data_IF_711336719581
#
_entry.id   IF_711336719581
#
_cell.length_a   1.000
_cell.length_b   1.000
_cell.length_c   1.000
_cell.angle_alpha   90.00
_cell.angle_beta   90.00
_cell.angle_gamma   90.00
#
_symmetry.space_group_name_H-M   'P 1'
#
loop_
_entity.id
_entity.type
_entity.pdbx_description
1 polymer ?
#
# COMPACT_ATOMS: atom_id res chain seq x y z
N UNK A 1 3.10 -6.60 58.50
CA UNK A 1 2.93 -5.49 57.25
C UNK A 1 3.82 -5.35 56.53
N UNK A 2 3.46 -5.56 54.95
CA UNK A 2 4.36 -5.75 53.95
C UNK A 2 5.32 -4.70 53.59
N UNK A 3 6.16 -4.47 53.24
CA UNK A 3 7.19 -3.06 52.40
C UNK A 3 6.79 -3.21 51.21
N UNK A 4 5.95 -1.64 50.96
CA UNK A 4 6.00 -1.56 49.45
C UNK A 4 7.33 -1.29 49.29
N UNK A 5 8.20 -2.19 48.29
CA UNK A 5 9.27 -1.55 47.41
C UNK A 5 9.39 0.15 46.75
N UNK A 6 9.78 0.47 46.87
CA UNK A 6 9.80 1.91 45.99
C UNK A 6 10.89 1.77 44.63
N UNK A 7 10.65 1.70 43.97
CA UNK A 7 11.36 1.79 42.30
C UNK A 7 11.84 2.91 42.50
N UNK A 8 13.34 3.59 43.19
CA UNK A 8 13.38 4.78 42.55
C UNK A 8 13.65 4.19 40.93
N UNK A 9 13.39 5.61 40.20
CA UNK A 9 12.99 5.73 38.53
C UNK A 9 14.56 7.19 38.80
N UNK A 10 15.31 6.13 38.62
CA UNK A 10 16.42 7.33 38.21
C UNK A 10 16.45 8.24 36.88
N UNK A 11 16.47 9.10 37.12
CA UNK A 11 17.11 9.87 36.04
C UNK A 11 17.22 9.83 34.29
N UNK A 12 16.95 9.59 33.28
CA UNK A 12 17.87 8.75 32.25
C UNK A 12 19.10 10.19 32.29
N UNK A 13 20.20 9.92 32.19
CA UNK A 13 20.75 10.84 31.91
C UNK A 13 20.93 10.89 30.07
N UNK A 14 20.34 12.35 29.70
CA UNK A 14 19.89 12.70 28.59
C UNK A 14 21.41 13.34 28.04
N UNK A 15 22.23 12.49 27.11
CA UNK A 15 23.13 13.63 26.20
C UNK A 15 22.59 14.59 25.64
N UNK A 16 22.93 15.84 26.54
CA UNK A 16 22.62 16.85 25.70
C UNK A 16 23.83 16.90 24.78
N UNK A 17 23.41 17.14 23.66
CA UNK A 17 24.52 17.24 22.48
C UNK A 17 24.94 19.03 22.37
N UNK A 18 25.58 19.78 21.93
CA UNK A 18 26.04 21.00 22.03
C UNK A 18 24.93 21.57 21.24
N UNK A 19 24.22 22.56 21.34
CA UNK A 19 23.29 23.72 20.88
C UNK A 19 23.65 23.56 19.15
N UNK A 20 25.19 23.92 18.93
CA UNK A 20 25.80 23.83 17.68
C UNK A 20 25.35 22.64 16.79
N UNK A 21 25.48 21.29 17.39
CA UNK A 21 25.50 20.15 17.12
C UNK A 21 23.53 19.73 16.38
N UNK A 22 23.26 20.43 17.74
CA UNK A 22 21.78 19.73 17.28
C UNK A 22 21.30 20.89 16.11
N UNK A 23 21.63 22.42 16.22
CA UNK A 23 21.32 22.72 15.02
C UNK A 23 21.68 22.14 13.66
N UNK A 24 22.94 22.11 13.49
CA UNK A 24 23.47 20.98 12.70
C UNK A 24 22.70 19.79 11.92
N UNK A 25 22.36 19.58 12.67
CA UNK A 25 21.44 18.14 12.85
C UNK A 25 20.39 18.92 12.10
N UNK A 26 19.45 19.76 12.92
CA UNK A 26 18.42 19.82 12.43
C UNK A 26 18.56 20.22 10.49
N UNK A 27 19.75 21.53 10.07
CA UNK A 27 19.88 21.50 9.25
C UNK A 27 19.98 20.78 8.25
N UNK A 28 21.06 19.64 8.42
CA UNK A 28 21.06 18.72 7.94
C UNK A 28 19.95 17.61 7.06
N UNK A 29 18.89 17.41 8.26
CA UNK A 29 17.88 16.29 8.26
C UNK A 29 16.92 16.66 8.08
N UNK A 30 16.39 18.31 8.58
CA UNK A 30 15.10 18.80 7.82
C UNK A 30 15.27 20.05 7.66
N UNK A 31 16.23 20.44 6.91
CA UNK A 31 15.87 21.59 5.49
C UNK A 31 15.23 20.96 4.49
N UNK A 32 14.20 22.22 3.98
CA UNK A 32 13.72 21.92 2.73
C UNK A 32 12.59 21.48 2.88
N UNK A 33 11.84 21.58 3.81
CA UNK A 33 10.77 21.11 3.36
C UNK A 33 9.40 21.71 2.51
N UNK A 34 8.87 20.64 2.11
CA UNK A 34 7.86 20.85 0.44
C UNK A 34 6.78 19.62 0.26
N UNK A 35 5.43 20.54 -0.09
CA UNK A 35 4.34 19.07 -0.32
C UNK A 35 4.28 19.27 -2.18
N UNK A 36 4.42 17.95 -2.17
CA UNK A 36 3.56 17.46 -3.58
C UNK A 36 2.34 16.45 -3.55
N UNK A 37 1.86 16.51 -4.43
CA UNK A 37 0.74 15.89 -4.75
C UNK A 37 0.74 14.68 -6.12
N UNK A 38 2.15 14.46 -6.14
CA UNK A 38 2.80 13.79 -7.20
C UNK A 38 2.24 12.21 -7.38
N UNK A 39 2.46 11.82 -5.87
CA UNK A 39 1.88 10.36 -5.24
C UNK A 39 3.13 9.44 -5.80
N UNK A 40 2.85 7.90 -6.11
CA UNK A 40 3.60 7.52 -6.33
C UNK A 40 4.77 6.76 -6.18
N UNK A 41 4.78 7.20 -4.99
CA UNK A 41 6.37 6.78 -3.79
C UNK A 41 6.93 5.41 -3.63
N UNK A 42 5.70 3.83 -4.22
CA UNK A 42 6.34 2.56 -4.43
C UNK A 42 6.57 2.46 -5.24
N UNK A 43 6.48 3.34 -6.57
CA UNK A 43 7.03 3.12 -8.25
C UNK A 43 8.51 3.49 -7.99
N UNK A 44 9.30 4.10 -6.84
CA UNK A 44 10.91 4.54 -6.58
C UNK A 44 11.10 4.57 -5.40
N UNK A 45 12.12 2.81 -5.57
CA UNK A 45 12.85 2.65 -4.14
C UNK A 45 13.97 3.49 -3.51
N UNK A 46 14.97 4.12 -4.52
CA UNK A 46 16.03 4.57 -4.34
C UNK A 46 16.09 5.87 -4.58
N UNK A 47 15.61 6.33 -5.10
CA UNK A 47 15.77 7.66 -5.83
C UNK A 47 14.48 8.54 -6.51
N UNK A 48 13.64 9.13 -6.12
CA UNK A 48 12.44 9.39 -6.73
C UNK A 48 12.66 11.14 -7.49
N UNK A 49 12.47 11.19 -8.63
CA UNK A 49 13.01 12.35 -9.51
C UNK A 49 12.29 13.72 -8.94
N UNK A 50 13.19 14.40 -9.03
CA UNK A 50 12.80 15.84 -8.62
C UNK A 50 11.72 16.41 -9.36
N UNK A 51 11.93 16.00 -10.89
CA UNK A 51 11.10 16.54 -11.65
C UNK A 51 9.50 16.29 -11.56
N UNK A 52 9.63 15.35 -11.11
CA UNK A 52 7.70 14.37 -10.61
C UNK A 52 7.25 15.58 -9.80
N UNK A 53 8.23 15.58 -8.41
CA UNK A 53 7.93 16.38 -7.24
C UNK A 53 7.05 17.72 -7.57
N UNK A 54 8.69 18.49 -8.35
CA UNK A 54 8.46 19.95 -8.79
C UNK A 54 6.72 19.97 -9.83
N UNK A 55 6.59 19.26 -10.47
CA UNK A 55 5.03 18.97 -11.45
C UNK A 55 3.75 19.60 -10.82
N UNK A 56 3.94 18.85 -9.29
CA UNK A 56 2.27 18.93 -8.84
C UNK A 56 2.71 19.39 -6.92
N UNK A 57 3.77 20.92 -7.13
CA UNK A 57 4.03 21.19 -5.74
C UNK A 57 2.99 21.80 -5.42
N UNK A 58 2.75 21.90 -4.19
CA UNK A 58 1.32 22.24 -3.20
C UNK A 58 2.04 23.96 -2.50
N UNK A 59 1.44 25.22 -2.89
CA UNK A 59 1.99 26.03 -2.55
C UNK A 59 1.04 26.35 -1.27
N UNK A 60 1.22 27.33 -0.85
CA UNK A 60 0.60 27.86 0.79
C UNK A 60 -0.92 28.20 0.37
N UNK A 61 -0.73 29.03 -0.84
CA UNK A 61 -2.16 29.52 -1.40
C UNK A 61 -3.26 28.02 -1.47
N UNK A 62 -2.74 26.93 -2.41
CA UNK A 62 -3.38 25.46 -2.36
C UNK A 62 -4.19 24.64 -1.31
N UNK A 63 -2.96 24.81 0.40
CA UNK A 63 -3.16 24.43 1.55
C UNK A 63 -4.23 25.21 2.35
N UNK A 64 -4.29 26.69 1.77
CA UNK A 64 -5.23 27.59 2.75
C UNK A 64 -6.43 27.65 1.84
N UNK A 65 -6.88 27.09 0.76
CA UNK A 65 -8.11 26.59 0.36
C UNK A 65 -8.21 25.40 0.49
N UNK A 66 -7.85 24.59 0.60
CA UNK A 66 -7.71 22.76 0.94
C UNK A 66 -6.87 22.14 2.04
N UNK A 67 -6.95 22.63 3.46
CA UNK A 67 -6.39 21.57 4.30
C UNK A 67 -6.49 20.40 4.41
N UNK A 68 -7.55 19.83 4.15
CA UNK A 68 -7.51 18.27 3.62
C UNK A 68 -6.41 17.74 2.79
N UNK A 69 -5.78 18.55 2.11
CA UNK A 69 -4.77 17.42 1.19
C UNK A 69 -3.32 16.91 1.97
N UNK A 70 -3.86 17.21 3.43
CA UNK A 70 -3.00 16.40 4.61
C UNK A 70 -3.41 14.95 4.42
N UNK A 71 -4.65 14.47 4.13
CA UNK A 71 -5.40 13.31 3.74
C UNK A 71 -5.13 12.73 2.12
N UNK A 72 -4.53 13.53 1.91
CA UNK A 72 -4.43 12.53 0.39
C UNK A 72 -3.42 11.75 0.06
N UNK A 73 -3.86 10.92 -0.21
CA UNK A 73 -2.88 9.35 -0.10
C UNK A 73 -1.75 9.56 -1.38
N UNK A 74 -1.64 10.42 -2.31
CA UNK A 74 -0.70 10.65 -3.32
C UNK A 74 -0.17 11.84 -2.90
N UNK A 75 -0.27 12.63 -1.73
CA UNK A 75 0.93 13.39 -1.05
C UNK A 75 2.35 12.59 -0.66
N UNK A 76 2.81 13.77 -1.07
CA UNK A 76 4.34 13.22 -0.86
C UNK A 76 5.32 14.62 -0.07
N UNK A 77 5.82 14.43 0.60
CA UNK A 77 6.93 15.09 1.45
C UNK A 77 8.25 15.26 1.27
N UNK A 78 9.17 16.30 0.81
CA UNK A 78 10.47 16.51 0.82
C UNK A 78 11.07 17.13 2.02
N UNK A 79 12.07 16.28 2.56
CA UNK A 79 12.04 16.51 3.82
C UNK A 79 13.66 15.87 4.15
N UNK A 80 14.77 16.73 4.28
CA UNK A 80 16.04 16.64 4.58
C UNK A 80 16.43 16.08 3.31
N UNK A 81 15.96 16.39 1.97
CA UNK A 81 16.32 15.58 0.60
C UNK A 81 15.62 14.19 0.07
N UNK A 82 14.95 13.77 1.24
CA UNK A 82 14.24 12.68 1.24
C UNK A 82 12.99 12.81 0.84
N UNK A 83 12.58 11.81 0.05
CA UNK A 83 11.12 11.97 -0.35
C UNK A 83 10.28 10.57 0.36
N UNK A 84 9.56 11.07 1.51
CA UNK A 84 8.11 10.41 2.20
C UNK A 84 6.58 10.46 2.49
N UNK A 85 6.29 9.69 2.64
CA UNK A 85 4.84 9.66 2.67
C UNK A 85 4.50 10.91 3.76
N UNK A 86 3.23 11.36 4.32
CA UNK A 86 2.58 12.17 5.47
C UNK A 86 2.85 11.20 6.79
N UNK A 87 2.20 9.87 6.52
CA UNK A 87 2.47 9.35 7.74
C UNK A 87 4.16 9.16 8.59
N UNK A 88 5.28 9.25 7.88
CA UNK A 88 6.53 9.50 8.06
C UNK A 88 6.80 10.21 8.77
N UNK A 89 6.75 11.85 7.53
CA UNK A 89 7.10 13.30 8.30
C UNK A 89 6.41 13.26 9.45
N UNK A 90 5.06 13.49 9.48
CA UNK A 90 4.55 14.31 10.66
C UNK A 90 5.11 14.29 11.63
N UNK A 91 5.42 13.04 12.80
CA UNK A 91 5.71 12.83 13.72
C UNK A 91 7.16 13.51 13.83
N UNK A 92 8.20 13.41 13.04
CA UNK A 92 9.21 14.34 12.91
C UNK A 92 8.92 15.67 13.11
N UNK A 93 8.35 16.22 11.87
CA UNK A 93 7.83 17.79 11.97
C UNK A 93 7.59 18.14 13.27
N UNK A 94 6.31 17.43 13.33
CA UNK A 94 5.75 17.54 15.41
C UNK A 94 6.95 17.54 16.20
N UNK A 95 7.84 16.69 16.29
CA UNK A 95 9.01 16.76 16.72
C UNK A 95 9.72 18.27 17.27
N UNK A 96 10.27 18.72 15.55
CA UNK A 96 10.74 19.91 15.56
C UNK A 96 9.86 21.29 16.01
N UNK A 97 8.72 21.21 15.79
CA UNK A 97 7.14 22.34 16.19
C UNK A 97 7.62 22.04 17.78
N UNK A 98 7.03 21.35 18.19
CA UNK A 98 7.03 21.13 19.63
C UNK A 98 8.34 20.88 20.83
N UNK A 99 9.32 20.31 20.31
CA UNK A 99 10.53 20.32 21.50
C UNK A 99 11.69 20.73 20.40
N UNK A 100 11.62 21.52 20.01
CA UNK A 100 12.87 22.32 18.45
C UNK A 100 14.02 20.97 18.41
N UNK A 101 13.45 19.36 18.40
CA UNK A 101 14.29 18.84 18.45
C UNK A 101 14.43 17.90 17.30
N UNK A 102 15.42 17.24 16.20
CA UNK A 102 15.33 16.25 15.41
C UNK A 102 15.00 14.75 16.25
N UNK A 103 14.04 13.68 15.99
CA UNK A 103 13.80 12.53 16.33
C UNK A 103 15.25 12.13 16.38
N UNK A 104 15.65 10.69 16.94
CA UNK A 104 16.86 10.33 16.84
C UNK A 104 16.66 9.26 16.01
N UNK A 105 18.29 9.50 14.66
CA UNK A 105 17.94 8.73 13.18
C UNK A 105 17.66 7.13 13.68
N UNK A 106 17.97 6.38 14.39
CA UNK A 106 16.99 5.22 14.40
C UNK A 106 15.73 5.13 14.45
N UNK A 107 14.59 6.18 15.19
CA UNK A 107 13.20 5.95 15.43
C UNK A 107 12.66 6.73 13.61
N UNK A 108 14.07 7.76 12.97
CA UNK A 108 13.06 7.98 11.63
C UNK A 108 13.40 6.90 10.53
N UNK A 109 14.48 6.02 11.34
CA UNK A 109 14.52 4.76 10.34
C UNK A 109 13.41 3.71 10.07
N UNK A 110 13.37 3.70 11.42
CA UNK A 110 11.99 2.63 12.11
C UNK A 110 10.91 3.07 11.35
N UNK A 111 10.38 4.80 11.35
CA UNK A 111 9.27 5.38 10.84
C UNK A 111 9.28 5.35 9.53
N UNK A 112 9.92 5.46 8.50
CA UNK A 112 10.12 5.18 7.03
C UNK A 112 9.70 3.43 6.63
N UNK A 113 10.53 2.49 7.38
CA UNK A 113 10.56 1.71 7.24
C UNK A 113 8.73 0.82 7.61
N UNK A 114 8.15 1.16 8.63
CA UNK A 114 7.09 1.09 9.10
C UNK A 114 6.07 1.98 7.82
N UNK A 115 6.22 3.07 7.84
CA UNK A 115 4.92 3.88 6.71
C UNK A 115 5.29 3.76 5.21
N UNK A 116 6.34 3.54 5.31
CA UNK A 116 6.48 3.67 3.45
C UNK A 116 5.83 2.86 2.83
N UNK A 117 5.27 3.27 1.41
CA UNK A 117 4.45 2.05 0.87
C UNK A 117 5.56 0.90 0.04
N UNK A 118 4.94 -0.03 0.53
CA UNK A 118 5.85 -1.86 -0.01
C UNK A 118 5.61 -1.34 -1.72
N UNK A 119 6.48 -1.64 -2.17
CA UNK A 119 6.28 -2.31 -3.58
C UNK A 119 5.00 -3.41 -3.90
N UNK A 120 3.88 -3.29 -4.03
CA UNK A 120 3.14 -4.59 -4.14
C UNK A 120 3.94 -5.41 -5.48
N UNK A 121 4.24 -6.22 -5.55
CA UNK A 121 4.45 -6.69 -6.53
C UNK A 121 3.25 -7.31 -6.89
N UNK A 122 2.75 -6.92 -7.76
CA UNK A 122 1.77 -7.50 -9.17
C UNK A 122 2.53 -9.05 -9.36
N UNK A 123 2.34 -9.90 -8.62
CA UNK A 123 2.73 -11.43 -9.30
C UNK A 123 1.63 -11.34 -10.50
N UNK A 124 2.43 -11.09 -11.69
CA UNK A 124 1.65 -11.22 -13.11
C UNK A 124 1.07 -12.46 -12.66
N UNK A 125 -0.37 -12.77 -13.25
CA UNK A 125 -1.49 -13.88 -13.11
C UNK A 125 -0.98 -14.51 -14.53
N UNK A 126 0.72 -15.05 -14.09
CA UNK A 126 1.03 -16.16 -14.49
C UNK A 126 0.22 -17.53 -14.34
N UNK A 127 -1.01 -17.38 -14.35
CA UNK A 127 -2.07 -18.94 -14.21
C UNK A 127 -1.28 -20.35 -14.28
N UNK A 128 -0.29 -20.35 -13.57
CA UNK A 128 0.56 -21.90 -13.86
C UNK A 128 1.69 -22.07 -12.69
N UNK A 129 1.73 -23.28 -12.39
CA UNK A 129 2.47 -23.96 -11.29
C UNK A 129 3.15 -23.25 -10.34
N UNK A 130 2.45 -22.64 -9.00
CA UNK A 130 3.68 -22.79 -7.67
C UNK A 130 4.38 -24.13 -7.78
N UNK A 131 5.75 -23.82 -7.09
CA UNK A 131 6.80 -24.97 -7.39
C UNK A 131 6.22 -25.98 -5.49
N UNK A 132 5.22 -25.19 -4.84
CA UNK A 132 5.10 -25.80 -3.48
C UNK A 132 3.68 -26.87 -3.86
N UNK A 133 3.99 -27.88 -4.71
CA UNK A 133 2.85 -28.84 -5.52
C UNK A 133 2.84 -30.20 -4.88
N UNK A 134 4.13 -30.57 -4.29
CA UNK A 134 4.63 -31.59 -3.54
C UNK A 134 3.90 -32.03 -2.38
N UNK A 135 2.83 -31.43 -2.23
CA UNK A 135 1.76 -31.77 -0.69
C UNK A 135 0.28 -31.95 -1.42
N UNK A 136 -0.16 -32.67 -2.40
CA UNK A 136 -1.25 -33.22 -2.48
C UNK A 136 -0.83 -34.45 -3.38
N UNK A 137 -1.36 -35.45 -2.51
CA UNK A 137 -1.41 -37.03 -3.06
C UNK A 137 -3.03 -37.12 -2.67
N UNK A 138 -3.48 -37.30 -4.43
CA UNK A 138 -4.93 -37.48 -4.62
C UNK A 138 -5.40 -38.78 -4.82
N UNK A 139 -5.48 -39.50 -4.11
CA UNK A 139 -5.29 -40.89 -4.47
C UNK A 139 -6.42 -40.59 -6.10
N UNK A 140 -6.44 -41.74 -6.82
CA UNK A 140 -6.97 -41.52 -7.73
C UNK A 140 -7.98 -43.40 -7.74
N UNK A 141 -9.32 -42.83 -7.66
CA UNK A 141 -9.95 -44.21 -7.60
C UNK A 141 -11.09 -44.16 -8.63
N UNK A 142 -10.32 -45.18 -9.53
CA UNK A 142 -11.31 -45.56 -10.72
C UNK A 142 -12.77 -45.14 -11.26
N UNK A 143 -13.25 -45.28 -12.45
CA UNK A 143 -14.45 -44.77 -13.26
C UNK A 143 -15.30 -46.15 -13.29
N UNK A 144 -16.41 -45.98 -12.96
CA UNK A 144 -17.65 -46.87 -12.89
C UNK A 144 -18.45 -46.96 -14.37
N UNK A 145 -18.64 -47.42 -15.37
CA UNK A 145 -19.70 -47.87 -16.55
C UNK A 145 -21.20 -47.41 -15.57
N UNK A 146 -21.91 -46.55 -16.22
CA UNK A 146 -23.21 -46.47 -16.16
C UNK A 146 -24.04 -46.91 -17.11
N UNK A 147 -25.19 -47.66 -16.80
CA UNK A 147 -25.46 -48.81 -17.60
C UNK A 147 -26.86 -48.05 -18.07
N UNK A 148 -27.51 -48.08 -19.19
CA UNK A 148 -28.52 -47.90 -20.13
C UNK A 148 -29.76 -48.42 -19.25
N UNK A 149 -31.13 -47.56 -19.83
CA UNK A 149 -32.41 -47.67 -20.23
C UNK A 149 -33.70 -47.72 -18.88
N UNK A 150 -33.87 -45.90 -19.72
CA UNK A 150 -35.30 -45.55 -19.24
C UNK A 150 -36.30 -45.69 -19.96
N UNK A 151 -37.49 -46.72 -20.12
CA UNK A 151 -38.81 -46.35 -20.31
C UNK A 151 -39.20 -45.34 -21.39
N UNK A 152 -40.12 -45.15 -22.20
CA UNK A 152 -41.61 -45.60 -22.64
C UNK A 152 -42.07 -45.28 -23.83
N UNK A 153 -41.93 -46.21 -24.91
CA UNK A 153 -43.72 -46.58 -25.87
C UNK A 153 -44.16 -45.07 -26.10
N UNK A 154 -43.99 -44.88 -27.75
CA UNK A 154 -45.12 -44.98 -28.68
C UNK A 154 -45.58 -43.81 -29.17
N UNK A 155 -45.52 -43.57 -30.52
CA UNK A 155 -46.45 -42.93 -31.39
C UNK A 155 -45.87 -43.39 -32.98
N UNK A 156 -46.89 -44.13 -33.08
CA UNK A 156 -46.79 -44.44 -34.73
C UNK A 156 -47.74 -43.83 -35.55
N UNK A 157 -48.01 -43.29 -36.94
CA UNK A 157 -48.83 -42.92 -38.05
C UNK A 157 -49.84 -42.17 -37.74
N UNK A 158 -49.64 -40.85 -38.78
CA UNK A 158 -50.23 -40.76 -39.87
C UNK A 158 -49.85 -39.37 -40.57
N UNK A 159 -49.99 -39.25 -42.14
CA UNK A 159 -49.42 -38.77 -43.11
C UNK A 159 -50.86 -38.24 -43.48
N UNK A 160 -51.44 -37.04 -44.16
CA UNK A 160 -50.57 -36.50 -45.27
C UNK A 160 -50.48 -35.21 -45.72
N UNK A 161 -50.24 -34.81 -46.75
CA UNK A 161 -50.50 -33.74 -47.85
C UNK A 161 -50.07 -32.23 -47.41
N UNK A 162 -49.11 -32.22 -48.31
CA UNK A 162 -49.02 -30.54 -49.56
C UNK A 162 -49.71 -29.39 -48.85
N UNK A 163 -49.05 -27.86 -48.54
CA UNK A 163 -49.05 -27.05 -49.52
C UNK A 163 -47.63 -26.00 -49.72
N UNK A 164 -47.37 -25.96 -50.50
CA UNK A 164 -45.99 -24.56 -50.48
C UNK A 164 -46.69 -22.98 -50.09
N UNK A 165 -45.53 -22.50 -48.50
CA UNK A 165 -45.68 -21.01 -49.64
C UNK A 165 -44.47 -20.46 -49.30
N UNK A 166 -43.49 -19.55 -50.07
CA UNK A 166 -42.56 -18.64 -49.40
C UNK A 166 -43.14 -17.35 -49.42
N UNK A 167 -43.12 -16.55 -48.56
CA UNK A 167 -42.68 -14.73 -48.25
C UNK A 167 -42.52 -14.31 -47.25
N UNK A 168 -41.57 -13.37 -47.73
CA UNK A 168 -41.12 -12.43 -46.58
C UNK A 168 -41.66 -11.25 -46.17
N UNK A 169 -41.52 -10.11 -45.24
CA UNK A 169 -41.80 -8.89 -45.03
C UNK A 169 -42.91 -9.07 -43.79
N UNK A 170 -42.24 -8.28 -43.14
CA UNK A 170 -41.63 -7.16 -42.76
C UNK A 170 -41.21 -6.83 -41.84
#
# INVERSE_FOLDING_TARGET
MPRIATSSLSPKKHNFLPFKDQLELIRKGYQDIAFSLCGRLNEYETDFPESLFLQSLVTYDDFCENPNILDNPDLVIRLGGKYVNWATAAPQIMSLVLFQRPVPQKLADDLMKDNMPKKTRKRSESKGYSWFSWRRNNQTEDPDTNKDINTDAEKSAMLPSQSKEVSFFN
#
